data_IF_127698564309
#
_entry.id   IF_127698564309
#
_cell.length_a   1.000
_cell.length_b   1.000
_cell.length_c   1.000
_cell.angle_alpha   90.00
_cell.angle_beta   90.00
_cell.angle_gamma   90.00
#
_symmetry.space_group_name_H-M   'P 1'
#
loop_
_entity.id
_entity.type
_entity.pdbx_description
1 polymer ?
#
# COMPACT_ATOMS: atom_id res chain seq x y z
N UNK A 1 -8.15 76.02 -28.45
CA UNK A 1 -7.04 75.21 -27.89
C UNK A 1 -7.57 74.21 -27.33
N UNK A 2 -8.86 73.27 -27.74
CA UNK A 2 -7.91 71.86 -27.85
C UNK A 2 -6.51 71.16 -27.32
N UNK A 3 -6.52 70.70 -26.01
CA UNK A 3 -6.33 69.41 -25.70
C UNK A 3 -6.73 68.37 -24.99
N UNK A 4 -7.48 67.43 -26.23
CA UNK A 4 -7.72 66.11 -25.56
C UNK A 4 -6.67 64.89 -25.02
N UNK A 5 -7.15 64.14 -24.04
CA UNK A 5 -6.39 63.07 -23.84
C UNK A 5 -4.68 62.92 -23.11
N UNK A 6 -4.61 62.33 -22.30
CA UNK A 6 -4.60 60.48 -22.09
C UNK A 6 -4.71 60.14 -20.67
N UNK A 7 -5.72 59.51 -20.50
CA UNK A 7 -5.20 58.36 -19.62
C UNK A 7 -4.86 57.35 -19.38
N UNK A 8 -3.96 56.80 -18.65
CA UNK A 8 -3.10 55.85 -19.32
C UNK A 8 -3.54 54.60 -18.10
N UNK A 9 -4.57 53.85 -18.18
CA UNK A 9 -5.08 52.99 -17.12
C UNK A 9 -3.91 51.76 -17.60
N UNK A 10 -3.17 51.45 -16.78
CA UNK A 10 -2.77 50.45 -16.16
C UNK A 10 -3.10 49.00 -16.37
N UNK A 11 -3.66 48.11 -16.99
CA UNK A 11 -3.88 47.29 -16.47
C UNK A 11 -3.28 45.69 -16.23
N UNK A 12 -3.09 45.95 -15.14
CA UNK A 12 -2.56 44.95 -14.21
C UNK A 12 -3.19 43.37 -14.93
N UNK A 13 -2.47 42.68 -16.44
CA UNK A 13 -3.29 41.29 -16.10
C UNK A 13 -2.41 40.18 -15.13
N UNK A 14 -2.73 39.91 -13.83
CA UNK A 14 -2.51 38.77 -13.17
C UNK A 14 -2.36 37.65 -13.97
N UNK A 15 -1.24 37.36 -14.38
CA UNK A 15 -1.64 36.00 -14.97
C UNK A 15 -1.33 35.37 -13.54
N UNK A 16 -2.44 34.47 -13.18
CA UNK A 16 -2.43 33.38 -12.18
C UNK A 16 -1.65 32.01 -12.85
N UNK A 17 -0.45 32.01 -12.49
CA UNK A 17 0.48 31.20 -12.66
C UNK A 17 -0.27 29.49 -12.17
N UNK A 18 -0.98 28.79 -12.91
CA UNK A 18 -1.70 27.49 -12.58
C UNK A 18 -0.53 26.61 -12.71
N UNK A 19 0.34 25.96 -11.89
CA UNK A 19 1.32 25.02 -11.71
C UNK A 19 0.42 24.14 -12.19
N UNK A 20 1.20 23.59 -13.35
CA UNK A 20 0.31 22.22 -13.55
C UNK A 20 0.92 20.93 -12.67
N UNK A 21 0.35 20.60 -12.36
CA UNK A 21 0.77 19.32 -11.64
C UNK A 21 1.30 18.21 -12.81
N UNK A 22 2.29 17.92 -12.88
CA UNK A 22 2.87 16.45 -12.91
C UNK A 22 2.60 15.55 -12.26
N UNK A 23 1.70 14.43 -12.88
CA UNK A 23 1.76 13.32 -11.94
C UNK A 23 3.38 12.79 -11.72
N UNK A 24 3.95 13.57 -10.63
CA UNK A 24 4.93 13.15 -10.19
C UNK A 24 4.71 12.08 -9.31
N UNK A 25 4.60 10.71 -9.78
CA UNK A 25 4.54 9.67 -8.82
C UNK A 25 5.79 9.34 -8.51
N UNK A 26 6.05 9.36 -7.06
CA UNK A 26 6.80 9.37 -6.03
C UNK A 26 8.28 8.03 -6.41
N UNK A 27 7.69 7.38 -7.15
CA UNK A 27 8.59 6.16 -7.31
C UNK A 27 9.39 6.16 -8.53
N UNK A 28 9.14 7.55 -9.43
CA UNK A 28 10.17 8.05 -10.78
C UNK A 28 10.72 9.13 -10.76
N UNK A 29 11.01 9.36 -8.96
CA UNK A 29 11.62 11.03 -8.69
C UNK A 29 13.36 10.29 -9.13
N UNK A 30 13.90 11.16 -10.04
CA UNK A 30 15.17 10.69 -10.62
C UNK A 30 15.80 11.66 -9.68
N UNK A 31 16.74 10.71 -8.54
CA UNK A 31 17.51 11.26 -7.16
C UNK A 31 16.30 11.97 -6.36
N UNK A 32 15.25 11.13 -5.57
CA UNK A 32 14.59 11.35 -5.03
C UNK A 32 14.99 10.91 -3.41
N UNK A 33 14.94 11.64 -3.08
CA UNK A 33 15.17 11.42 -1.31
C UNK A 33 14.59 10.94 -0.34
N UNK A 34 14.76 10.37 0.86
CA UNK A 34 14.23 9.37 1.77
C UNK A 34 12.62 10.29 1.84
N UNK A 35 11.90 10.68 1.58
CA UNK A 35 10.59 11.67 1.59
C UNK A 35 10.32 10.78 -0.06
N UNK A 36 10.42 10.87 -1.07
CA UNK A 36 10.05 10.19 -2.22
C UNK A 36 10.11 8.67 -1.99
N UNK A 37 11.46 8.29 -1.57
CA UNK A 37 11.64 6.96 -1.60
C UNK A 37 9.93 6.45 -0.29
N UNK A 38 10.09 6.96 1.08
CA UNK A 38 8.75 6.44 1.84
C UNK A 38 7.06 6.88 0.60
N UNK A 39 7.14 7.58 0.03
CA UNK A 39 5.86 8.37 -0.33
C UNK A 39 5.69 6.65 -1.40
N UNK A 40 6.81 6.60 -2.13
CA UNK A 40 6.59 5.46 -3.42
C UNK A 40 6.53 4.13 -2.53
N UNK A 41 6.74 3.63 -1.89
CA UNK A 41 6.99 2.90 -1.15
C UNK A 41 5.20 2.24 -0.05
N UNK A 42 5.36 3.38 0.17
CA UNK A 42 3.29 3.53 0.58
C UNK A 42 2.30 3.63 -0.18
N UNK A 43 2.56 4.09 -1.74
CA UNK A 43 1.64 4.20 -2.22
C UNK A 43 1.80 2.50 -3.34
N UNK A 44 2.91 1.66 -3.12
CA UNK A 44 2.82 0.01 -3.29
C UNK A 44 2.12 -0.68 -2.46
N UNK A 45 2.38 0.02 -1.02
CA UNK A 45 1.78 -0.97 -0.02
C UNK A 45 0.75 -0.96 -0.16
N UNK A 46 -0.30 0.51 -1.00
CA UNK A 46 -1.71 0.33 -0.45
C UNK A 46 -2.09 -0.27 -1.59
N UNK A 47 -1.45 -1.02 -2.63
CA UNK A 47 -2.04 -1.62 -3.92
C UNK A 47 -1.75 -3.17 -3.54
N UNK A 48 -0.64 -3.27 -2.71
CA UNK A 48 -0.03 -4.78 -2.29
C UNK A 48 -1.19 -4.87 -1.46
N UNK A 49 -1.90 -4.37 -0.37
CA UNK A 49 -2.91 -4.38 0.78
C UNK A 49 -4.55 -4.80 -0.05
N UNK A 50 -4.27 -4.16 -1.07
CA UNK A 50 -5.62 -3.97 -1.66
C UNK A 50 -5.80 -5.10 -2.26
N UNK A 51 -4.75 -5.93 -3.15
CA UNK A 51 -4.49 -7.50 -3.83
C UNK A 51 -4.55 -8.50 -2.51
N UNK A 52 -3.76 -8.38 -1.38
CA UNK A 52 -3.96 -9.33 -0.42
C UNK A 52 -5.23 -9.52 0.10
N UNK A 53 -5.99 -8.14 -0.01
CA UNK A 53 -7.71 -8.40 0.94
C UNK A 53 -8.61 -9.05 -0.37
N UNK A 54 -8.03 -9.04 -2.02
CA UNK A 54 -8.96 -9.26 -2.95
C UNK A 54 -8.62 -10.98 -2.84
N UNK A 55 -7.44 -11.50 -2.95
CA UNK A 55 -6.79 -12.91 -2.50
C UNK A 55 -7.42 -13.76 -1.09
N UNK A 56 -7.68 -12.97 -0.18
CA UNK A 56 -7.71 -13.40 0.89
C UNK A 56 -9.61 -13.77 1.28
N UNK A 57 -10.14 -12.77 0.56
CA UNK A 57 -11.66 -13.19 0.16
C UNK A 57 -12.08 -14.41 -0.42
N UNK A 58 -11.14 -14.55 -1.40
CA UNK A 58 -11.10 -15.99 -2.77
C UNK A 58 -10.37 -16.72 -1.61
N UNK A 59 -9.49 -17.04 -1.21
CA UNK A 59 -9.11 -17.88 0.32
C UNK A 59 -10.08 -18.32 0.84
N UNK A 60 -11.06 -17.60 1.83
CA UNK A 60 -11.49 -17.87 2.78
C UNK A 60 -12.63 -18.96 1.91
N UNK A 61 -13.19 -18.35 0.60
CA UNK A 61 -14.32 -19.14 -0.28
C UNK A 61 -13.85 -20.60 -0.04
N UNK A 62 -13.06 -20.98 -0.50
CA UNK A 62 -12.14 -22.00 -0.87
C UNK A 62 -11.95 -23.01 0.31
N UNK A 63 -11.98 -22.20 1.33
CA UNK A 63 -11.40 -22.97 2.95
C UNK A 63 -13.12 -23.06 3.45
N UNK A 64 -14.00 -22.19 2.84
CA UNK A 64 -15.67 -22.62 3.36
C UNK A 64 -15.87 -24.06 2.82
N UNK A 65 -15.63 -24.04 1.44
CA UNK A 65 -15.94 -25.15 0.51
C UNK A 65 -14.97 -26.91 1.08
N UNK A 66 -13.89 -26.11 1.62
CA UNK A 66 -13.08 -27.65 2.10
C UNK A 66 -13.73 -27.77 3.42
N UNK A 67 -13.96 -27.05 4.19
CA UNK A 67 -14.58 -26.81 5.56
C UNK A 67 -15.83 -28.03 5.55
N UNK A 68 -16.49 -27.10 5.02
CA UNK A 68 -18.14 -28.17 4.15
C UNK A 68 -17.59 -29.65 3.88
N UNK A 69 -16.70 -29.74 2.74
CA UNK A 69 -16.23 -31.64 2.55
C UNK A 69 -15.89 -32.21 3.68
N UNK A 70 -15.10 -31.85 4.54
CA UNK A 70 -14.62 -32.34 5.58
C UNK A 70 -15.42 -32.06 6.77
N UNK A 71 -16.48 -32.07 6.86
CA UNK A 71 -17.60 -31.83 7.84
C UNK A 71 -18.27 -33.06 7.60
N UNK A 72 -18.24 -34.12 6.71
CA UNK A 72 -18.83 -35.01 6.65
C UNK A 72 -18.87 -36.51 7.51
N UNK A 73 -17.18 -35.82 7.69
CA UNK A 73 -16.55 -37.08 8.30
C UNK A 73 -16.17 -36.74 9.65
N UNK A 74 -15.64 -35.38 9.82
CA UNK A 74 -14.86 -34.65 11.06
C UNK A 74 -16.07 -33.23 11.20
N UNK A 75 -17.10 -33.63 12.06
CA UNK A 75 -18.02 -32.17 12.00
C UNK A 75 -17.57 -31.54 13.02
N UNK A 76 -16.37 -31.14 13.63
CA UNK A 76 -15.66 -30.22 14.13
C UNK A 76 -15.01 -29.57 13.76
N UNK A 77 -14.75 -29.77 12.16
CA UNK A 77 -13.59 -28.91 11.58
C UNK A 77 -14.07 -27.32 11.54
N UNK A 78 -13.30 -26.54 11.56
CA UNK A 78 -13.18 -24.85 11.82
C UNK A 78 -12.25 -24.65 11.31
N UNK A 79 -12.08 -25.01 10.03
CA UNK A 79 -10.78 -24.46 8.91
C UNK A 79 -11.42 -22.69 8.85
N UNK A 80 -12.02 -22.04 8.66
CA UNK A 80 -11.98 -20.58 8.60
C UNK A 80 -12.09 -19.82 9.87
N UNK A 81 -12.42 -20.51 10.49
CA UNK A 81 -11.95 -19.81 12.05
C UNK A 81 -10.40 -19.71 11.91
N UNK A 82 -10.08 -20.65 11.84
CA UNK A 82 -8.67 -20.87 11.84
C UNK A 82 -7.59 -20.23 11.14
N UNK A 83 -8.37 -19.86 9.65
CA UNK A 83 -7.78 -19.20 8.83
C UNK A 83 -7.62 -17.76 9.47
N UNK A 84 -8.91 -17.38 9.63
CA UNK A 84 -9.49 -15.60 10.26
C UNK A 84 -8.29 -15.40 11.52
N UNK A 85 -7.66 -16.46 12.02
CA UNK A 85 -7.48 -16.21 13.40
C UNK A 85 -5.70 -16.11 12.58
N UNK A 86 -5.15 -17.04 11.87
CA UNK A 86 -3.98 -17.27 11.52
C UNK A 86 -4.10 -15.71 10.29
N UNK A 87 -4.82 -15.28 10.12
CA UNK A 87 -4.62 -14.03 9.23
C UNK A 87 -4.24 -12.75 10.34
N UNK A 88 -4.98 -12.79 11.08
CA UNK A 88 -5.22 -11.83 12.29
C UNK A 88 -3.10 -11.94 12.93
N UNK A 89 -2.91 -12.91 13.36
CA UNK A 89 -1.85 -13.30 13.98
C UNK A 89 -0.82 -12.76 13.24
N UNK A 90 -1.03 -13.21 11.57
CA UNK A 90 0.21 -12.75 10.54
C UNK A 90 0.32 -11.03 10.24
N UNK A 91 -0.73 -10.61 10.72
CA UNK A 91 -0.88 -8.84 10.51
C UNK A 91 0.58 -8.82 12.04
N UNK A 92 0.27 -9.21 13.17
CA UNK A 92 1.03 -8.61 13.98
C UNK A 92 2.40 -8.86 13.98
N UNK A 93 2.63 -10.21 13.49
CA UNK A 93 3.69 -10.86 13.31
C UNK A 93 4.42 -10.03 12.01
N UNK A 94 3.91 -9.63 11.00
CA UNK A 94 4.37 -8.46 9.84
C UNK A 94 5.24 -7.74 10.40
N UNK A 95 4.19 -6.85 10.88
CA UNK A 95 4.48 -5.45 11.63
C UNK A 95 5.74 -5.18 12.84
N UNK A 96 5.96 -6.29 13.67
CA UNK A 96 6.73 -6.28 14.82
C UNK A 96 7.74 -7.04 13.90
N UNK A 97 8.35 -8.26 12.65
CA UNK A 97 9.35 -8.27 12.18
C UNK A 97 10.05 -7.11 11.57
N UNK A 98 9.19 -6.13 10.79
CA UNK A 98 9.33 -5.50 9.79
C UNK A 98 9.89 -4.18 10.58
N UNK A 99 9.42 -3.96 11.90
CA UNK A 99 9.91 -2.84 12.78
C UNK A 99 11.49 -3.71 13.41
N UNK A 100 11.40 -4.71 13.61
CA UNK A 100 12.58 -5.53 14.10
C UNK A 100 14.03 -5.35 13.14
N UNK A 101 13.53 -5.20 11.33
CA UNK A 101 14.69 -5.49 10.50
C UNK A 101 14.88 -3.51 10.24
N UNK A 102 14.06 -2.52 10.91
CA UNK A 102 14.32 -1.49 10.44
C UNK A 102 14.72 -0.74 11.79
N UNK A 103 15.13 -1.54 12.33
CA UNK A 103 15.62 -0.44 13.97
C UNK A 103 17.18 -1.30 14.09
N UNK A 104 16.33 -3.06 13.35
CA UNK A 104 18.18 -3.31 13.55
C UNK A 104 19.14 -2.78 12.59
N UNK A 105 18.84 -2.48 12.06
CA UNK A 105 20.33 -1.60 11.49
C UNK A 105 20.64 -0.55 12.21
N UNK A 106 22.05 0.31 11.71
CA UNK A 106 22.39 1.27 12.23
C UNK A 106 21.75 2.53 12.12
N UNK A 107 21.31 3.96 12.63
CA UNK A 107 20.55 4.44 12.84
C UNK A 107 20.75 5.38 11.19
N UNK A 108 19.54 5.19 10.51
CA UNK A 108 19.59 5.80 9.09
C UNK A 108 18.53 6.52 8.94
N UNK A 109 18.55 7.85 8.29
CA UNK A 109 17.59 7.99 7.75
C UNK A 109 16.61 7.45 6.40
N UNK A 110 16.73 6.36 6.27
CA UNK A 110 16.05 5.28 5.22
C UNK A 110 15.37 4.13 6.36
N UNK A 111 15.29 5.10 7.62
CA UNK A 111 14.84 3.60 8.64
C UNK A 111 13.23 2.89 8.20
N UNK A 112 12.02 3.84 8.22
CA UNK A 112 10.98 3.97 8.10
C UNK A 112 10.80 3.35 6.49
N UNK A 113 11.56 3.86 5.45
CA UNK A 113 11.39 3.26 3.90
C UNK A 113 11.40 2.06 4.06
N UNK A 114 12.25 1.33 4.60
CA UNK A 114 13.05 0.28 4.76
C UNK A 114 12.00 -0.87 5.57
N UNK A 115 11.09 -0.40 6.55
CA UNK A 115 10.21 -0.84 7.45
C UNK A 115 9.35 -1.09 6.28
N UNK A 116 8.60 -0.32 5.59
CA UNK A 116 7.54 -0.10 4.92
C UNK A 116 7.65 -1.13 3.37
N UNK A 117 9.19 -1.42 2.79
CA UNK A 117 9.33 -2.09 2.09
C UNK A 117 9.45 -3.58 2.45
N UNK A 118 9.89 -3.88 3.97
CA UNK A 118 9.33 -5.09 4.26
C UNK A 118 8.07 -5.83 4.19
N UNK A 119 6.96 -4.87 4.67
CA UNK A 119 5.53 -4.70 4.97
C UNK A 119 5.56 -5.38 3.78
N UNK A 120 5.72 -4.41 2.15
CA UNK A 120 4.93 -5.07 1.27
C UNK A 120 6.05 -5.93 0.37
N UNK A 121 7.29 -6.29 0.47
CA UNK A 121 7.56 -7.93 0.01
C UNK A 121 6.89 -8.83 1.06
N UNK A 122 6.67 -9.02 2.57
CA UNK A 122 5.53 -9.83 3.32
C UNK A 122 4.02 -9.76 3.07
N UNK A 123 3.78 -8.84 2.01
CA UNK A 123 2.60 -8.60 1.46
C UNK A 123 2.33 -9.27 0.69
N UNK A 124 3.26 -9.35 -0.11
CA UNK A 124 3.29 -9.90 -1.71
C UNK A 124 3.04 -11.54 -1.58
N UNK A 125 3.97 -12.19 -0.39
CA UNK A 125 4.60 -13.25 -0.42
C UNK A 125 3.12 -13.73 0.48
N UNK A 126 2.24 -12.68 1.65
CA UNK A 126 1.37 -13.49 1.95
C UNK A 126 0.37 -13.51 0.52
N UNK A 127 -0.06 -12.49 -0.04
CA UNK A 127 -1.12 -12.79 -0.93
C UNK A 127 -0.67 -14.17 -2.31
N UNK A 128 0.46 -14.81 -2.37
CA UNK A 128 1.00 -15.79 -3.01
C UNK A 128 0.23 -17.34 -2.13
N UNK A 129 0.84 -16.53 -1.00
CA UNK A 129 0.01 -17.68 -0.11
C UNK A 129 -1.15 -18.19 -0.37
N UNK A 130 -1.87 -17.10 0.01
CA UNK A 130 -3.55 -17.25 -0.41
C UNK A 130 -4.37 -17.70 -1.68
N UNK A 131 -3.71 -17.26 -3.08
CA UNK A 131 -3.33 -18.26 -4.13
C UNK A 131 -3.56 -19.69 -4.13
N UNK A 132 -2.39 -19.92 -3.23
CA UNK A 132 -2.44 -21.73 -3.13
C UNK A 132 -3.23 -22.02 -2.00
N UNK A 133 -3.92 -21.52 -1.07
CA UNK A 133 -4.57 -21.95 0.15
C UNK A 133 -5.79 -23.19 -0.41
N UNK A 134 -6.27 -24.07 -0.04
CA UNK A 134 -7.45 -25.08 -0.35
C UNK A 134 -7.12 -25.01 -1.95
N UNK A 135 -6.59 -25.17 -2.79
CA UNK A 135 -6.45 -24.84 -4.30
C UNK A 135 -6.15 -27.03 -4.55
N UNK A 136 -7.50 -27.48 -4.68
CA UNK A 136 -7.47 -28.78 -4.98
C UNK A 136 -6.36 -29.02 -5.63
#
# INVERSE_FOLDING_TARGET
MNLKAIHFVFFVISATAFATEENDNPCNAQGGGVTAGYMCVAQKNKLADEQLNAEYKKAIKRTEEEEIALRQNWRHTELVSLFRSSQRAWLKFRDAECKFIGISSTPSPWQDVQVEECKLRMTIERTEYFKGVHSG
#
